data_IF_281118258918
#
_entry.id   IF_281118258918
#
_cell.length_a   1.000
_cell.length_b   1.000
_cell.length_c   1.000
_cell.angle_alpha   90.00
_cell.angle_beta   90.00
_cell.angle_gamma   90.00
#
_symmetry.space_group_name_H-M   'P 1'
#
loop_
_entity.id
_entity.type
_entity.pdbx_description
1 polymer ?
#
# COMPACT_ATOMS: atom_id res chain seq x y z
N UNK A 1 15.33 -75.56 -38.65
CA UNK A 1 14.06 -75.29 -38.34
C UNK A 1 13.51 -74.83 -36.96
N UNK A 2 13.69 -73.69 -36.95
CA UNK A 2 13.42 -72.55 -35.91
C UNK A 2 12.09 -73.36 -35.34
N UNK A 3 11.99 -73.76 -34.04
CA UNK A 3 10.03 -74.55 -34.15
C UNK A 3 9.48 -73.38 -33.55
N UNK A 4 8.31 -73.73 -34.70
CA UNK A 4 7.09 -72.79 -34.79
C UNK A 4 6.59 -72.70 -32.91
N UNK A 5 6.83 -73.49 -32.05
CA UNK A 5 6.18 -73.22 -30.89
C UNK A 5 7.56 -71.95 -30.03
N UNK A 6 8.63 -71.95 -30.19
CA UNK A 6 9.13 -71.34 -29.78
C UNK A 6 8.82 -69.80 -30.00
N UNK A 7 8.60 -69.55 -31.53
CA UNK A 7 8.21 -67.88 -32.17
C UNK A 7 6.80 -67.48 -31.70
N UNK A 8 5.80 -68.52 -31.05
CA UNK A 8 4.40 -68.73 -30.55
C UNK A 8 4.89 -68.02 -29.17
N UNK A 9 5.80 -68.54 -28.43
CA UNK A 9 6.16 -68.05 -27.27
C UNK A 9 6.80 -66.91 -27.04
N UNK A 10 7.57 -66.31 -28.16
CA UNK A 10 8.06 -65.36 -27.79
C UNK A 10 7.58 -63.97 -28.06
N UNK A 11 6.47 -64.64 -29.16
CA UNK A 11 5.14 -63.33 -29.58
C UNK A 11 4.50 -63.06 -28.20
N UNK A 12 3.84 -64.26 -27.23
CA UNK A 12 3.38 -64.37 -26.19
C UNK A 12 4.02 -63.14 -24.69
N UNK A 13 5.63 -63.51 -25.06
CA UNK A 13 5.81 -63.18 -23.69
C UNK A 13 6.13 -61.29 -24.31
N UNK A 14 6.16 -61.26 -25.14
CA UNK A 14 6.52 -59.74 -26.01
C UNK A 14 5.34 -58.68 -26.24
N UNK A 15 3.80 -59.62 -26.29
CA UNK A 15 2.79 -58.78 -25.94
C UNK A 15 2.31 -58.66 -24.55
N UNK A 16 2.63 -59.82 -23.75
CA UNK A 16 2.54 -59.45 -22.46
C UNK A 16 3.37 -57.92 -21.78
N UNK A 17 5.08 -57.99 -22.39
CA UNK A 17 5.38 -57.11 -22.04
C UNK A 17 4.82 -55.77 -22.35
N UNK A 18 4.25 -55.25 -23.21
CA UNK A 18 3.26 -54.36 -24.54
C UNK A 18 2.49 -53.74 -23.41
N UNK A 19 1.64 -54.94 -23.09
CA UNK A 19 0.85 -54.93 -22.21
C UNK A 19 0.54 -53.80 -20.95
N UNK A 20 1.72 -55.02 -19.99
CA UNK A 20 2.72 -54.40 -18.77
C UNK A 20 2.75 -52.52 -19.15
N UNK A 21 3.40 -52.32 -20.13
CA UNK A 21 3.62 -50.46 -20.72
C UNK A 21 2.43 -49.79 -21.12
N UNK A 22 1.33 -50.60 -21.35
CA UNK A 22 0.11 -49.85 -22.11
C UNK A 22 -0.71 -49.47 -20.63
N UNK A 23 -0.64 -50.77 -20.01
CA UNK A 23 -1.14 -50.16 -18.64
C UNK A 23 -0.39 -49.34 -17.33
N UNK A 24 0.68 -49.23 -17.44
CA UNK A 24 1.90 -48.28 -17.13
C UNK A 24 1.06 -46.25 -17.90
N UNK A 25 1.23 -46.53 -18.95
CA UNK A 25 1.08 -44.91 -19.56
C UNK A 25 -0.59 -44.87 -19.30
N UNK A 26 -1.47 -45.59 -19.43
CA UNK A 26 -2.71 -45.49 -18.61
C UNK A 26 -2.88 -45.06 -17.52
N UNK A 27 -2.26 -45.96 -16.78
CA UNK A 27 -2.52 -45.56 -15.53
C UNK A 27 -1.65 -44.01 -15.02
N UNK A 28 -0.92 -43.65 -15.86
CA UNK A 28 0.16 -42.45 -16.01
C UNK A 28 -0.69 -40.82 -16.54
N UNK A 29 -1.54 -41.51 -17.45
CA UNK A 29 -2.37 -41.02 -18.41
C UNK A 29 -4.39 -40.51 -17.19
N UNK A 30 -4.35 -41.46 -16.62
CA UNK A 30 -5.54 -40.95 -15.58
C UNK A 30 -5.18 -40.53 -14.47
N UNK A 31 -3.83 -40.54 -13.98
CA UNK A 31 -2.95 -39.46 -12.87
C UNK A 31 -3.11 -38.36 -13.32
N UNK A 32 -2.55 -37.66 -14.42
CA UNK A 32 -2.58 -36.49 -14.94
C UNK A 32 -4.35 -35.44 -15.33
N UNK A 33 -5.00 -36.91 -15.39
CA UNK A 33 -6.27 -36.41 -16.17
C UNK A 33 -6.87 -35.87 -14.59
N UNK A 34 -6.64 -36.89 -13.34
CA UNK A 34 -6.82 -36.72 -12.08
C UNK A 34 -6.92 -34.88 -11.44
N UNK A 35 -5.04 -35.09 -11.66
CA UNK A 35 -4.49 -33.91 -10.99
C UNK A 35 -5.31 -32.57 -11.50
N UNK A 36 -5.00 -32.49 -13.35
CA UNK A 36 -5.69 -31.45 -14.18
C UNK A 36 -7.33 -31.61 -13.54
N UNK A 37 -8.25 -32.13 -13.15
CA UNK A 37 -8.84 -31.83 -12.66
C UNK A 37 -9.32 -31.44 -11.19
N UNK A 38 -8.08 -31.97 -10.54
CA UNK A 38 -8.46 -31.28 -8.78
C UNK A 38 -7.57 -29.37 -9.36
N UNK A 39 -6.86 -29.46 -10.13
CA UNK A 39 -6.41 -28.15 -10.34
C UNK A 39 -7.91 -27.10 -11.11
N UNK A 40 -8.34 -27.42 -12.16
CA UNK A 40 -9.16 -26.76 -12.74
C UNK A 40 -10.20 -26.65 -12.18
N UNK A 41 -11.15 -27.61 -10.78
CA UNK A 41 -12.19 -27.50 -10.59
C UNK A 41 -12.39 -27.19 -8.85
N UNK A 42 -11.61 -28.06 -8.41
CA UNK A 42 -11.43 -28.17 -6.96
C UNK A 42 -10.56 -26.44 -6.27
N UNK A 43 -9.45 -26.93 -6.93
CA UNK A 43 -8.38 -25.15 -6.87
C UNK A 43 -8.89 -23.87 -7.61
N UNK A 44 -9.74 -24.13 -8.36
CA UNK A 44 -10.22 -22.87 -9.71
C UNK A 44 -10.20 -21.71 -8.57
N UNK A 45 -10.62 -21.21 -7.31
CA UNK A 45 -11.29 -20.35 -6.63
C UNK A 45 -10.12 -19.68 -5.76
N UNK A 46 -9.48 -21.25 -5.55
CA UNK A 46 -7.97 -20.01 -4.99
C UNK A 46 -7.25 -19.59 -5.67
N UNK A 47 -6.81 -20.17 -7.17
CA UNK A 47 -5.95 -19.26 -7.82
C UNK A 47 -6.59 -18.58 -8.85
N UNK A 48 -7.81 -18.41 -9.18
CA UNK A 48 -8.60 -16.83 -9.21
C UNK A 48 -7.90 -16.11 -8.16
N UNK A 49 -8.16 -16.33 -7.05
CA UNK A 49 -8.52 -15.38 -6.31
C UNK A 49 -6.54 -14.77 -6.02
N UNK A 50 -5.84 -15.60 -5.75
CA UNK A 50 -4.52 -15.04 -6.17
C UNK A 50 -3.87 -14.48 -7.32
N UNK A 51 -4.45 -15.01 -8.16
CA UNK A 51 -4.13 -14.13 -9.75
C UNK A 51 -4.70 -12.62 -9.34
N UNK A 52 -5.81 -12.57 -8.78
CA UNK A 52 -6.18 -11.29 -8.78
C UNK A 52 -5.22 -10.41 -7.75
N UNK A 53 -5.30 -10.82 -6.53
CA UNK A 53 -4.38 -10.52 -5.67
C UNK A 53 -2.97 -9.37 -6.65
N UNK A 54 -2.15 -11.44 -7.49
CA UNK A 54 -1.25 -10.28 -8.31
C UNK A 54 -1.36 -8.87 -9.24
N UNK A 55 -2.07 -9.18 -9.82
CA UNK A 55 -2.95 -8.08 -10.36
C UNK A 55 -3.28 -7.17 -10.45
N UNK A 56 -3.91 -7.05 -9.30
CA UNK A 56 -4.43 -5.72 -8.84
C UNK A 56 -4.11 -4.84 -7.73
N UNK A 57 -3.61 -4.16 -7.21
CA UNK A 57 -3.09 -3.23 -6.39
C UNK A 57 -4.36 -1.82 -5.91
N UNK A 58 -4.78 -2.09 -4.73
CA UNK A 58 -5.49 -1.35 -3.75
C UNK A 58 -4.80 0.08 -3.24
N UNK A 59 -5.11 0.94 -3.57
CA UNK A 59 -4.43 2.37 -2.89
C UNK A 59 -5.57 2.74 -2.41
N UNK A 60 -5.35 3.71 -0.81
CA UNK A 60 -6.77 3.82 0.10
C UNK A 60 -6.55 5.35 -0.01
N UNK A 61 -7.62 6.11 -0.18
CA UNK A 61 -7.84 7.77 -0.66
C UNK A 61 -7.78 8.07 1.50
N UNK A 62 -7.50 8.64 1.76
CA UNK A 62 -7.54 9.51 3.25
C UNK A 62 -8.65 10.09 3.37
N UNK A 63 -9.74 10.42 4.15
CA UNK A 63 -10.60 10.99 4.01
C UNK A 63 -10.30 12.73 5.17
N UNK A 64 -10.54 13.61 5.03
CA UNK A 64 -10.34 14.66 5.61
C UNK A 64 -11.40 14.26 7.36
N UNK A 65 -10.30 14.98 7.45
CA UNK A 65 -10.49 15.10 9.17
C UNK A 65 -11.74 16.30 9.77
N UNK A 66 -12.39 15.68 10.49
CA UNK A 66 -13.77 17.18 10.56
C UNK A 66 -12.91 17.96 11.50
N UNK A 67 -13.38 19.52 11.70
CA UNK A 67 -12.86 20.45 11.64
C UNK A 67 -14.12 20.60 13.07
N UNK A 68 -12.97 21.09 14.14
CA UNK A 68 -13.13 21.55 15.15
C UNK A 68 -13.78 23.82 16.03
N UNK A 69 -15.07 22.90 15.88
CA UNK A 69 -15.49 24.46 16.02
C UNK A 69 -15.64 25.19 17.76
N UNK A 70 -16.11 26.03 18.28
CA UNK A 70 -16.47 27.02 19.37
C UNK A 70 -17.64 26.40 19.39
N UNK A 71 -18.27 26.73 20.35
CA UNK A 71 -19.68 27.58 20.41
C UNK A 71 -20.80 28.26 19.97
N UNK A 72 -19.60 28.96 19.13
CA UNK A 72 -19.86 30.28 18.65
C UNK A 72 -19.84 30.23 16.93
N UNK A 73 -19.28 29.23 16.23
CA UNK A 73 -18.78 28.67 14.97
C UNK A 73 -17.44 29.32 14.67
N UNK A 74 -16.76 29.46 15.46
CA UNK A 74 -14.81 29.96 15.24
C UNK A 74 -14.45 28.64 15.32
N UNK A 75 -13.62 28.75 14.15
CA UNK A 75 -12.51 27.44 14.53
C UNK A 75 -11.78 26.99 15.23
N UNK A 76 -11.13 26.34 15.94
CA UNK A 76 -10.43 25.77 17.02
C UNK A 76 -9.11 25.27 16.54
N UNK A 77 -9.70 24.27 15.73
CA UNK A 77 -8.44 23.18 14.48
C UNK A 77 -9.06 23.11 13.26
N UNK A 78 -8.66 22.90 12.54
CA UNK A 78 -8.63 23.18 11.09
C UNK A 78 -7.50 22.01 10.52
N UNK A 79 -7.80 22.35 8.94
CA UNK A 79 -7.40 21.07 8.07
C UNK A 79 -6.49 21.80 7.17
N UNK A 80 -4.83 22.27 6.99
CA UNK A 80 -4.46 22.63 6.37
C UNK A 80 -3.37 22.05 5.30
N UNK A 81 -3.33 22.04 4.11
CA UNK A 81 -2.72 21.06 2.96
C UNK A 81 -1.54 21.32 3.30
N UNK A 82 -0.27 20.50 3.59
CA UNK A 82 0.86 19.91 3.41
C UNK A 82 1.22 19.49 2.65
N UNK A 83 2.39 20.08 1.96
CA UNK A 83 2.97 19.10 0.50
C UNK A 83 4.35 18.83 1.32
N UNK A 84 4.26 17.08 0.88
CA UNK A 84 5.76 16.49 1.30
C UNK A 84 6.44 16.15 -0.26
N UNK A 85 7.68 16.07 -0.18
CA UNK A 85 8.74 15.87 -0.98
C UNK A 85 9.03 14.07 -0.20
N UNK A 86 8.76 13.72 -1.57
CA UNK A 86 8.71 11.95 -1.25
C UNK A 86 9.50 10.90 -2.32
N UNK A 87 10.54 10.10 -1.84
CA UNK A 87 10.86 9.56 -2.64
C UNK A 87 10.84 8.22 -3.16
N UNK A 88 10.97 7.73 -3.92
CA UNK A 88 10.58 6.02 -3.90
C UNK A 88 12.34 5.67 -3.66
N UNK A 89 12.41 4.54 -2.46
CA UNK A 89 14.13 4.19 -2.46
C UNK A 89 14.51 3.33 -3.35
N UNK A 90 13.40 2.14 -3.81
CA UNK A 90 13.44 1.07 -4.55
C UNK A 90 14.22 1.54 -6.01
N UNK A 91 14.03 2.84 -6.47
CA UNK A 91 14.13 3.07 -7.68
C UNK A 91 15.27 3.94 -7.50
N UNK A 92 16.43 4.08 -6.96
CA UNK A 92 17.60 5.06 -6.44
C UNK A 92 18.97 4.39 -6.54
N UNK A 93 19.40 4.21 -7.49
CA UNK A 93 20.90 3.48 -7.27
C UNK A 93 22.03 4.07 -6.49
N UNK A 94 21.76 5.28 -6.01
CA UNK A 94 22.78 5.68 -4.73
C UNK A 94 22.13 7.37 -4.42
N UNK A 95 22.10 7.45 -3.40
CA UNK A 95 21.33 8.27 -2.74
C UNK A 95 22.05 9.47 -2.20
N UNK A 96 23.15 9.78 -2.14
CA UNK A 96 24.07 10.98 -1.92
C UNK A 96 23.96 11.83 -3.10
N UNK A 97 23.86 11.02 -4.60
CA UNK A 97 24.26 12.05 -5.63
C UNK A 97 22.38 12.40 -5.72
N UNK A 98 21.46 11.96 -5.38
CA UNK A 98 20.32 11.60 -5.56
C UNK A 98 20.13 13.35 -4.44
N UNK A 99 20.51 13.17 -3.37
CA UNK A 99 20.49 14.02 -2.46
C UNK A 99 21.13 15.59 -2.84
N UNK A 100 22.26 15.46 -3.47
CA UNK A 100 23.04 16.54 -3.95
C UNK A 100 22.28 17.25 -5.03
N UNK A 101 21.66 16.29 -6.25
CA UNK A 101 20.97 16.83 -7.10
C UNK A 101 19.47 17.51 -6.46
N UNK A 102 18.91 17.38 -5.58
CA UNK A 102 17.70 17.65 -5.20
C UNK A 102 17.97 19.11 -4.13
N UNK A 103 18.91 19.22 -3.37
CA UNK A 103 19.29 20.05 -2.63
C UNK A 103 19.47 21.64 -3.80
N UNK A 104 20.11 21.36 -4.66
CA UNK A 104 20.24 22.29 -5.69
C UNK A 104 18.88 22.87 -6.26
N UNK A 105 17.73 22.70 -5.59
CA UNK A 105 15.88 22.86 -5.93
C UNK A 105 15.51 23.47 -4.53
N UNK A 106 15.94 22.32 -3.59
CA UNK A 106 14.85 22.60 -2.21
C UNK A 106 16.28 21.95 -1.28
N UNK A 107 16.30 23.26 -0.21
CA UNK A 107 17.36 23.86 0.60
C UNK A 107 16.52 22.01 1.65
N UNK A 108 17.42 21.04 2.07
CA UNK A 108 16.77 20.06 2.90
C UNK A 108 17.99 20.63 4.03
N UNK A 109 17.61 20.63 5.10
CA UNK A 109 18.30 20.41 6.47
C UNK A 109 19.13 19.12 6.73
N UNK A 110 20.45 19.88 7.68
CA UNK A 110 21.59 17.88 7.62
C UNK A 110 20.92 17.20 8.18
N UNK A 111 19.61 17.57 9.28
CA UNK A 111 18.51 16.35 10.19
C UNK A 111 17.88 15.33 8.96
N UNK A 112 17.54 16.28 7.74
CA UNK A 112 16.98 15.64 6.64
C UNK A 112 17.53 15.02 5.85
N UNK A 113 18.69 15.67 5.59
CA UNK A 113 19.92 14.33 4.55
C UNK A 113 20.25 13.18 5.54
N UNK A 114 20.42 13.22 6.94
CA UNK A 114 20.77 12.64 8.04
C UNK A 114 19.27 11.14 7.97
N UNK A 115 18.48 11.70 8.37
CA UNK A 115 17.14 11.08 8.10
C UNK A 115 17.28 9.79 6.97
N UNK A 116 17.41 10.54 5.90
CA UNK A 116 16.94 9.98 4.77
C UNK A 116 18.42 9.16 4.11
N UNK A 117 19.45 8.99 4.46
CA UNK A 117 20.43 7.74 4.84
C UNK A 117 20.55 7.18 5.31
N UNK A 118 20.44 7.15 6.36
CA UNK A 118 20.24 6.22 7.29
C UNK A 118 18.87 5.06 7.35
N UNK A 119 17.82 5.56 6.57
CA UNK A 119 16.84 4.88 6.70
C UNK A 119 16.41 4.24 4.93
N UNK A 120 17.10 5.23 4.15
CA UNK A 120 17.25 4.55 2.66
C UNK A 120 17.22 3.15 2.51
N UNK A 121 18.04 2.45 2.88
CA UNK A 121 18.44 1.06 2.80
C UNK A 121 17.06 -0.06 3.06
N UNK A 122 16.70 0.15 4.25
CA UNK A 122 15.30 -0.52 5.31
C UNK A 122 14.19 0.11 4.20
N UNK A 123 13.95 1.40 3.90
CA UNK A 123 13.24 1.33 3.12
C UNK A 123 13.21 0.92 1.74
N UNK A 124 14.24 0.96 1.02
CA UNK A 124 14.37 0.46 -0.32
C UNK A 124 13.68 -1.20 0.12
N UNK A 125 14.40 -1.76 0.50
CA UNK A 125 13.85 -3.34 1.12
C UNK A 125 12.67 -3.82 1.54
N UNK A 126 11.85 -2.73 2.10
CA UNK A 126 10.98 -2.78 2.28
C UNK A 126 9.63 -2.23 0.85
N UNK A 127 10.33 -2.17 -0.32
CA UNK A 127 9.65 -0.87 -1.09
C UNK A 127 8.75 -0.22 -0.65
N UNK A 128 9.20 0.77 0.08
CA UNK A 128 8.42 2.01 0.87
C UNK A 128 9.50 3.46 0.97
N UNK A 129 8.04 4.09 0.81
CA UNK A 129 8.72 5.72 0.28
C UNK A 129 9.28 5.92 1.72
N UNK A 130 10.27 7.42 1.10
CA UNK A 130 10.76 8.17 1.99
C UNK A 130 10.35 9.25 2.17
N UNK A 131 9.98 10.31 3.24
CA UNK A 131 9.29 11.60 2.78
C UNK A 131 11.12 12.39 3.44
N UNK A 132 11.44 13.20 2.41
CA UNK A 132 12.60 13.89 2.36
C UNK A 132 12.58 14.65 3.05
N UNK A 133 11.39 15.40 3.06
CA UNK A 133 11.31 17.21 3.37
C UNK A 133 9.71 17.57 3.54
N UNK A 134 8.91 17.48 4.70
CA UNK A 134 7.69 18.33 5.09
C UNK A 134 6.93 19.75 4.67
N UNK A 135 6.32 19.93 5.02
CA UNK A 135 5.37 21.22 4.48
C UNK A 135 6.53 21.87 3.65
N UNK A 136 6.60 21.74 2.72
CA UNK A 136 7.39 22.28 1.28
C UNK A 136 6.60 23.84 0.89
N UNK A 137 7.43 24.94 0.82
CA UNK A 137 6.72 26.20 0.35
C UNK A 137 6.12 26.36 -0.87
N UNK A 138 5.93 27.17 -1.11
CA UNK A 138 4.83 27.60 -2.47
C UNK A 138 6.19 27.77 -3.36
N UNK A 139 7.15 28.02 -2.85
CA UNK A 139 8.91 28.82 -3.94
C UNK A 139 9.07 27.29 -4.22
N UNK A 140 9.34 26.59 -3.27
CA UNK A 140 10.22 24.39 -3.29
C UNK A 140 9.03 24.04 -4.27
N UNK A 141 7.73 24.25 -4.08
CA UNK A 141 7.06 23.19 -4.64
C UNK A 141 6.74 23.61 -6.09
N UNK A 142 7.31 24.64 -6.88
CA UNK A 142 7.37 25.58 -7.80
C UNK A 142 8.51 25.37 -8.60
N UNK A 143 10.13 25.58 -7.92
CA UNK A 143 11.00 24.91 -8.45
C UNK A 143 10.96 23.42 -8.67
N UNK A 144 10.43 22.83 -7.90
CA UNK A 144 10.73 21.49 -7.97
C UNK A 144 9.62 20.98 -9.37
N UNK A 145 8.51 21.31 -9.31
CA UNK A 145 7.69 21.05 -10.82
C UNK A 145 8.42 21.23 -11.75
N UNK A 146 8.91 22.59 -12.15
CA UNK A 146 9.49 22.84 -13.07
C UNK A 146 10.83 21.42 -13.66
N UNK A 147 11.75 21.10 -12.44
CA UNK A 147 12.59 20.08 -12.94
C UNK A 147 12.29 18.66 -12.52
N UNK A 148 10.83 18.56 -12.66
CA UNK A 148 10.36 17.38 -11.95
C UNK A 148 11.18 16.15 -12.94
N UNK A 149 10.86 16.04 -14.28
CA UNK A 149 11.71 15.81 -14.80
C UNK A 149 13.05 14.78 -14.93
N UNK A 150 13.68 15.48 -14.51
CA UNK A 150 15.12 15.04 -13.79
C UNK A 150 14.81 13.84 -12.71
N UNK A 151 13.69 13.90 -12.05
CA UNK A 151 13.14 13.13 -10.44
C UNK A 151 12.15 12.02 -11.13
N UNK A 152 12.23 11.44 -11.79
CA UNK A 152 11.31 10.58 -11.81
C UNK A 152 10.52 9.97 -10.82
N UNK A 153 11.71 9.69 -9.69
CA UNK A 153 11.45 8.23 -8.71
C UNK A 153 11.46 9.62 -7.63
N UNK A 154 10.98 10.66 -7.87
CA UNK A 154 10.55 12.06 -6.57
C UNK A 154 9.61 12.92 -6.99
N UNK A 155 8.63 12.66 -6.02
CA UNK A 155 6.81 13.33 -6.05
C UNK A 155 6.70 14.33 -4.95
N UNK A 156 5.61 15.01 -5.25
CA UNK A 156 5.57 15.62 -4.53
C UNK A 156 3.99 15.36 -3.86
N UNK A 157 3.62 14.84 -2.48
CA UNK A 157 2.43 14.13 -1.93
C UNK A 157 1.89 15.18 -1.30
N UNK A 158 0.66 15.22 -1.74
CA UNK A 158 -0.28 16.49 -0.94
C UNK A 158 -1.12 15.74 0.48
N UNK A 159 -1.07 16.06 1.48
CA UNK A 159 -1.64 15.81 2.72
C UNK A 159 -2.09 16.82 3.56
N UNK A 160 -3.07 16.52 4.70
CA UNK A 160 -3.65 17.26 5.28
C UNK A 160 -2.88 17.14 6.64
N UNK A 161 -2.32 18.26 6.71
CA UNK A 161 -1.63 18.54 8.48
C UNK A 161 -2.77 19.26 9.74
N UNK A 162 -2.70 18.88 10.61
CA UNK A 162 -3.99 19.52 11.86
C UNK A 162 -3.45 20.60 12.54
N UNK A 163 -3.79 21.31 12.22
CA UNK A 163 -3.86 22.93 12.80
C UNK A 163 -4.42 23.79 14.06
N UNK A 164 -4.11 23.77 15.18
CA UNK A 164 -4.74 24.40 16.25
C UNK A 164 -4.71 26.00 16.13
N UNK A 165 -5.39 26.90 16.05
CA UNK A 165 -5.18 28.30 15.84
C UNK A 165 -5.33 28.72 16.87
N UNK A 166 -5.95 28.56 18.20
CA UNK A 166 -5.15 28.79 19.71
C UNK A 166 -4.37 28.00 20.45
N UNK A 167 -2.99 27.76 20.34
CA UNK A 167 -2.00 26.83 20.44
C UNK A 167 -1.95 26.97 21.81
N UNK A 168 -2.29 28.02 22.25
CA UNK A 168 -1.85 28.55 24.06
C UNK A 168 -3.12 28.39 24.90
N UNK A 169 -4.22 28.85 24.36
CA UNK A 169 -5.30 28.59 24.82
C UNK A 169 -6.08 27.54 25.42
N UNK A 170 -6.57 26.39 24.36
CA UNK A 170 -7.01 24.89 24.70
C UNK A 170 -5.95 24.07 24.18
N UNK A 171 -4.60 23.68 24.26
CA UNK A 171 -4.30 22.69 23.96
C UNK A 171 -4.65 21.41 24.72
N UNK A 172 -4.97 21.28 26.11
CA UNK A 172 -4.81 20.37 26.70
C UNK A 172 -6.62 19.64 26.86
N UNK A 173 -7.27 21.31 26.31
CA UNK A 173 -8.81 20.07 25.87
C UNK A 173 -9.14 19.85 24.79
N UNK A 174 -8.67 20.65 23.97
CA UNK A 174 -8.74 20.00 22.35
C UNK A 174 -7.29 18.86 22.16
N UNK A 175 -6.44 19.02 22.38
CA UNK A 175 -5.55 17.47 22.93
C UNK A 175 -4.36 18.16 21.03
N UNK A 176 -3.85 16.55 20.88
CA UNK A 176 -2.74 16.68 19.34
C UNK A 176 -3.67 15.26 18.90
N UNK A 177 -2.78 15.61 17.54
CA UNK A 177 -2.86 14.25 16.80
C UNK A 177 -1.66 13.77 16.83
N UNK A 178 -1.33 12.35 16.30
CA UNK A 178 0.39 12.33 16.26
C UNK A 178 -0.26 10.89 15.58
N UNK A 179 0.98 10.26 15.11
CA UNK A 179 1.11 9.19 13.98
C UNK A 179 0.73 7.98 14.63
N UNK A 180 0.02 7.38 14.03
CA UNK A 180 -0.78 6.07 14.71
C UNK A 180 0.53 4.88 14.99
N UNK A 181 0.76 4.59 15.79
CA UNK A 181 1.06 2.96 16.31
C UNK A 181 0.62 2.15 15.48
N UNK A 182 1.35 0.65 14.92
CA UNK A 182 0.61 -0.73 14.27
C UNK A 182 -0.63 -1.20 14.65
N UNK A 183 -0.48 -1.15 16.43
CA UNK A 183 -2.01 -1.66 16.96
C UNK A 183 -3.21 -0.66 16.60
N UNK A 184 -3.13 0.37 16.68
CA UNK A 184 -3.90 1.98 16.06
C UNK A 184 -4.46 1.57 15.10
N UNK A 185 -3.39 1.21 13.73
CA UNK A 185 -3.92 0.53 12.36
C UNK A 185 -4.50 -0.54 12.27
N UNK A 186 -4.14 -1.48 13.22
CA UNK A 186 -4.54 -3.06 13.25
C UNK A 186 -6.30 -2.86 12.98
N UNK A 187 -6.18 -2.28 14.69
CA UNK A 187 -7.49 -1.94 15.06
C UNK A 187 -8.52 -1.11 13.96
N UNK A 188 -8.04 0.29 13.45
CA UNK A 188 -9.23 0.82 12.96
C UNK A 188 -9.43 0.15 11.73
N UNK A 189 -8.43 -0.73 10.55
CA UNK A 189 -8.77 -1.53 9.57
C UNK A 189 -9.47 -2.65 10.02
N UNK A 190 -9.53 -3.11 10.78
CA UNK A 190 -10.89 -4.23 11.39
C UNK A 190 -12.09 -3.47 11.77
N UNK A 191 -12.20 -2.46 12.03
CA UNK A 191 -13.90 -1.98 12.20
C UNK A 191 -13.95 -1.44 11.22
N UNK A 192 -12.53 -1.27 9.94
CA UNK A 192 -13.20 -0.47 8.21
C UNK A 192 -13.33 -1.73 7.38
N UNK A 193 -13.52 -3.34 7.64
CA UNK A 193 -13.18 -4.38 6.62
C UNK A 193 -12.20 -4.36 5.54
N UNK A 194 -11.02 -3.38 6.28
CA UNK A 194 -9.85 -3.34 5.25
C UNK A 194 -9.15 -4.66 5.41
N UNK A 195 -8.78 -5.50 4.77
CA UNK A 195 -7.95 -6.45 4.68
C UNK A 195 -6.78 -6.81 4.58
N UNK A 196 -5.47 -5.49 3.66
CA UNK A 196 -4.18 -5.83 4.03
C UNK A 196 -3.29 -5.54 4.57
N UNK A 197 -2.60 -6.15 5.35
CA UNK A 197 -1.41 -5.80 6.42
C UNK A 197 -0.20 -4.91 5.62
N UNK A 198 -0.34 -5.57 4.18
CA UNK A 198 0.56 -4.44 3.80
C UNK A 198 0.43 -2.79 3.20
N UNK A 199 -0.92 -3.06 3.36
CA UNK A 199 -1.68 -1.64 3.35
C UNK A 199 -1.75 -0.83 4.51
N UNK A 200 -1.35 -1.70 6.04
CA UNK A 200 -1.24 -1.10 7.05
C UNK A 200 0.39 -0.06 6.91
N UNK A 201 1.37 -0.31 5.86
CA UNK A 201 2.84 0.29 6.19
C UNK A 201 2.43 1.39 4.96
N UNK A 202 1.94 1.34 4.17
CA UNK A 202 1.75 2.19 3.43
C UNK A 202 1.18 3.88 3.83
N UNK A 203 0.87 3.60 4.92
CA UNK A 203 -0.45 4.64 5.50
C UNK A 203 0.05 4.99 6.89
N UNK A 204 1.12 4.63 7.48
CA UNK A 204 1.77 5.07 8.57
C UNK A 204 3.01 6.96 8.65
N UNK A 205 2.49 6.77 7.19
CA UNK A 205 3.23 7.84 6.82
C UNK A 205 2.46 9.22 6.60
N UNK A 206 1.70 9.89 7.22
CA UNK A 206 0.45 11.09 7.25
C UNK A 206 -0.43 10.52 7.47
N UNK A 207 -1.18 9.56 8.40
CA UNK A 207 -1.96 9.67 8.68
C UNK A 207 -2.28 9.70 10.04
N UNK A 208 -3.05 10.29 10.62
CA UNK A 208 -3.00 11.41 12.10
C UNK A 208 -4.08 10.71 13.29
N UNK A 209 -4.35 10.44 14.00
CA UNK A 209 -4.93 9.83 15.00
C UNK A 209 -4.94 10.59 16.03
N UNK A 210 -6.25 10.76 16.61
CA UNK A 210 -6.27 11.57 18.07
C UNK A 210 -4.97 11.12 19.17
N UNK A 211 -4.44 11.75 19.97
CA UNK A 211 -3.52 11.27 21.08
C UNK A 211 -4.29 11.33 22.17
N UNK A 212 -4.63 12.99 22.42
CA UNK A 212 -5.12 13.28 23.71
C UNK A 212 -5.83 14.25 23.80
N UNK A 213 -7.32 14.37 24.49
CA UNK A 213 -8.44 15.85 24.51
C UNK A 213 -9.27 15.63 23.75
N UNK A 214 -9.70 16.87 23.44
CA UNK A 214 -11.23 15.93 22.38
C UNK A 214 -10.87 14.95 21.02
N UNK A 215 -9.80 15.87 20.55
CA UNK A 215 -8.90 15.26 19.29
C UNK A 215 -9.22 13.54 19.89
N UNK A 216 -8.77 13.05 20.84
CA UNK A 216 -8.91 11.36 21.44
C UNK A 216 -10.24 10.92 21.35
N UNK A 217 -10.97 11.90 22.57
CA UNK A 217 -12.17 11.39 22.95
C UNK A 217 -13.09 10.88 21.66
N UNK A 218 -13.13 11.88 20.37
CA UNK A 218 -13.70 12.04 19.55
C UNK A 218 -13.23 11.37 18.04
N UNK A 219 -11.79 10.76 18.62
CA UNK A 219 -10.94 10.62 17.22
C UNK A 219 -11.94 9.44 16.16
N UNK A 220 -12.93 8.59 16.36
CA UNK A 220 -14.08 7.98 15.77
C UNK A 220 -14.81 8.85 14.60
N UNK A 221 -15.05 9.55 15.44
CA UNK A 221 -16.22 10.80 14.58
C UNK A 221 -15.51 11.59 13.81
N UNK A 222 -14.49 12.23 14.33
CA UNK A 222 -13.66 12.87 13.37
C UNK A 222 -12.76 12.77 12.11
N UNK A 223 -12.24 11.58 11.82
CA UNK A 223 -11.36 11.15 11.43
C UNK A 223 -11.93 10.95 9.63
N UNK A 224 -13.22 10.36 9.90
CA UNK A 224 -13.42 9.29 8.84
C UNK A 224 -13.33 7.87 8.57
N UNK A 225 -13.49 7.91 7.31
CA UNK A 225 -13.56 6.23 6.98
C UNK A 225 -12.82 6.75 5.47
N UNK A 226 -11.68 5.74 5.48
CA UNK A 226 -10.70 5.35 4.14
C UNK A 226 -11.94 4.98 2.83
N UNK A 227 -11.75 5.47 1.52
CA UNK A 227 -11.85 5.12 0.49
C UNK A 227 -10.66 4.34 -0.03
N UNK A 228 -11.25 3.51 -0.89
CA UNK A 228 -9.87 2.90 -1.60
C UNK A 228 -10.05 2.70 -3.73
N UNK A 229 -9.11 2.74 -4.27
CA UNK A 229 -8.63 2.41 -5.68
C UNK A 229 -8.64 1.37 -5.69
N UNK A 230 -8.72 0.96 -7.04
CA UNK A 230 -7.99 -0.95 -7.21
C UNK A 230 -7.97 -0.43 -8.50
N UNK A 231 -6.45 -0.84 -8.69
CA UNK A 231 -5.96 -0.55 -10.12
C UNK A 231 -5.75 -1.93 -10.89
N UNK A 232 -5.34 -2.82 -11.75
CA UNK A 232 -5.00 -3.53 -12.29
C UNK A 232 -3.04 -3.08 -12.85
N UNK A 233 -2.58 -4.06 -12.47
CA UNK A 233 -1.21 -3.47 -12.75
C UNK A 233 -0.48 -4.36 -13.61
N UNK A 234 0.35 -4.17 -14.41
CA UNK A 234 1.17 -5.42 -15.21
C UNK A 234 2.02 -6.34 -14.02
N UNK A 235 2.70 -6.80 -15.05
CA UNK A 235 4.09 -7.28 -14.40
C UNK A 235 5.15 -6.70 -13.67
N UNK A 236 5.56 -5.31 -13.88
CA UNK A 236 6.07 -4.50 -13.47
C UNK A 236 5.57 -3.12 -12.58
N UNK A 237 4.92 -3.59 -12.07
CA UNK A 237 3.71 -3.25 -11.18
C UNK A 237 3.07 -1.73 -11.75
N UNK A 238 3.39 -1.44 -12.83
CA UNK A 238 2.43 -0.14 -13.78
C UNK A 238 1.47 -0.12 -13.43
N UNK A 239 0.47 0.85 -13.23
CA UNK A 239 -0.92 1.12 -13.22
C UNK A 239 -1.77 0.78 -14.61
N UNK A 240 -2.26 0.14 -14.83
CA UNK A 240 -3.19 0.15 -16.21
C UNK A 240 -4.46 0.82 -15.95
N UNK A 241 -5.16 0.00 -15.55
CA UNK A 241 -6.68 0.57 -15.25
C UNK A 241 -7.47 0.94 -13.97
N UNK A 242 -7.87 1.40 -13.89
CA UNK A 242 -9.06 1.48 -12.25
C UNK A 242 -10.05 1.27 -12.70
N UNK A 243 -10.28 -0.01 -11.72
CA UNK A 243 -11.24 -1.34 -11.63
C UNK A 243 -12.46 -0.87 -10.75
N UNK A 244 -12.09 -0.63 -9.34
CA UNK A 244 -13.19 -0.13 -8.55
C UNK A 244 -13.03 1.40 -7.56
N UNK A 245 -13.39 2.16 -7.43
CA UNK A 245 -13.90 3.32 -6.87
C UNK A 245 -14.69 3.02 -6.14
N UNK A 246 -13.93 3.23 -4.42
CA UNK A 246 -15.10 3.50 -2.88
C UNK A 246 -14.53 4.77 -2.70
N UNK A 247 -15.25 5.69 -2.63
CA UNK A 247 -14.88 7.20 -1.92
C UNK A 247 -14.64 7.30 -0.88
N UNK A 248 -14.04 7.93 0.08
CA UNK A 248 -13.69 7.76 1.25
C UNK A 248 -14.83 9.03 1.91
N UNK A 249 -14.89 8.59 3.10
CA UNK A 249 -16.32 9.26 4.00
C UNK A 249 -15.43 10.30 4.87
N UNK A 250 -15.60 11.88 4.66
CA UNK A 250 -15.09 12.72 5.14
C UNK A 250 -15.15 12.65 6.69
N UNK A 251 -14.60 12.94 7.87
CA UNK A 251 -14.91 12.98 9.33
C UNK A 251 -16.06 14.23 9.36
N UNK A 252 -16.70 14.19 10.47
CA UNK A 252 -17.56 14.83 10.78
C UNK A 252 -17.20 16.07 11.33
N UNK A 253 -17.93 17.54 11.78
CA UNK A 253 -17.23 18.54 12.27
C UNK A 253 -17.73 17.90 13.63
N UNK A 254 -17.05 18.92 14.85
CA UNK A 254 -17.31 18.91 16.02
C UNK A 254 -17.41 20.23 16.58
N UNK A 255 -18.61 20.39 16.98
CA UNK A 255 -18.97 21.82 17.26
C UNK A 255 -18.72 21.46 19.58
N UNK A 256 -18.16 22.27 19.86
CA UNK A 256 -17.68 22.08 21.22
C UNK A 256 -18.46 23.50 22.30
N UNK A 257 -18.50 23.31 23.46
CA UNK A 257 -18.95 24.55 24.19
C UNK A 257 -17.53 25.29 24.99
N UNK A 258 -16.34 25.08 24.05
CA UNK A 258 -15.80 26.19 24.41
C UNK A 258 -16.02 27.14 23.91
N UNK A 259 -15.25 28.49 24.77
CA UNK A 259 -15.90 30.01 24.30
C UNK A 259 -14.45 30.81 24.45
#
# INVERSE_FOLDING_TARGET
MINLEERLSEKKSFFNRLIIVYIFFAGLFLYFLYKTFLLQISSYTDYEIASLENKTREVLIQPRRGVIYDRYGNILVNNVPSFNLIINPSSIENIDDHLNEINKIIDLTEDEENFAKENFSRLAQLNRELVLKKNLSIDERSRFKVRKYKFPNTFIDERYSRENLYPFLFSHSLGYTGNPKESDLEEIFLNQNLKSKEMIFSYSNGYLIGKTGLEYTYDEYIRGRFGKKIFEVDASGKFLNELEVVDEVNGKDLFTSLD
#
